data_IF_956629164605
#
_entry.id   IF_956629164605
#
_cell.length_a   1.000
_cell.length_b   1.000
_cell.length_c   1.000
_cell.angle_alpha   90.00
_cell.angle_beta   90.00
_cell.angle_gamma   90.00
#
_symmetry.space_group_name_H-M   'P 1'
#
loop_
_entity.id
_entity.type
_entity.pdbx_description
1 polymer ?
#
# COMPACT_ATOMS: atom_id res chain seq x y z
N UNK A 1 33.39 10.45 1.62
CA UNK A 1 33.49 8.85 0.90
C UNK A 1 32.50 8.45 -0.30
N UNK A 2 32.53 8.63 -1.63
CA UNK A 2 31.36 8.66 -2.61
C UNK A 2 31.13 7.00 -2.83
N UNK A 3 30.35 6.79 -2.03
CA UNK A 3 29.19 5.16 -2.22
C UNK A 3 28.67 5.36 -4.00
N UNK A 4 29.22 4.72 -4.99
CA UNK A 4 28.31 4.57 -6.14
C UNK A 4 27.64 3.38 -5.94
N UNK A 5 26.30 3.74 -5.69
CA UNK A 5 25.63 2.44 -6.22
C UNK A 5 25.36 1.27 -5.28
N UNK A 6 24.04 1.23 -4.32
CA UNK A 6 24.16 -0.45 -3.76
C UNK A 6 23.58 -1.07 -5.03
N UNK A 7 23.83 -2.65 -4.88
CA UNK A 7 23.54 -3.85 -6.21
C UNK A 7 23.45 -5.02 -5.22
N UNK A 8 22.83 -5.43 -5.83
CA UNK A 8 22.55 -7.19 -5.76
C UNK A 8 23.48 -7.64 -5.72
N UNK A 9 24.00 -8.93 -4.71
CA UNK A 9 25.89 -9.48 -5.18
C UNK A 9 24.85 -10.71 -6.21
N UNK A 10 23.94 -11.23 -6.43
CA UNK A 10 23.34 -11.95 -7.48
C UNK A 10 23.56 -10.79 -8.77
N UNK A 11 22.90 -10.06 -8.97
CA UNK A 11 22.77 -8.90 -10.28
C UNK A 11 24.55 -8.39 -10.98
N UNK A 12 25.58 -8.04 -9.57
CA UNK A 12 26.59 -7.75 -9.95
C UNK A 12 26.95 -8.73 -10.59
N UNK A 13 26.98 -10.23 -9.89
CA UNK A 13 28.13 -11.23 -10.64
C UNK A 13 27.68 -11.47 -11.75
N UNK A 14 26.18 -11.87 -12.47
CA UNK A 14 25.54 -11.84 -13.63
C UNK A 14 26.35 -10.58 -14.62
N UNK A 15 26.27 -9.55 -14.45
CA UNK A 15 26.31 -8.44 -15.12
C UNK A 15 28.06 -8.15 -15.25
N UNK A 16 28.55 -9.07 -14.56
CA UNK A 16 30.00 -8.35 -14.59
C UNK A 16 30.66 -9.84 -15.26
N UNK A 17 30.23 -11.05 -15.46
CA UNK A 17 30.50 -12.35 -15.43
C UNK A 17 31.46 -12.82 -14.74
N UNK A 18 31.84 -12.30 -13.50
CA UNK A 18 32.85 -12.75 -12.64
C UNK A 18 32.55 -13.51 -11.02
N UNK A 19 33.42 -14.27 -11.00
CA UNK A 19 33.36 -15.12 -9.58
C UNK A 19 33.02 -14.55 -8.81
N UNK A 20 32.59 -15.49 -7.60
CA UNK A 20 32.75 -14.69 -5.94
C UNK A 20 33.97 -15.12 -5.59
N UNK A 21 34.99 -14.78 -6.12
CA UNK A 21 36.33 -15.18 -5.22
C UNK A 21 36.56 -13.60 -5.18
N UNK A 22 36.39 -13.09 -6.59
CA UNK A 22 36.67 -11.47 -7.20
C UNK A 22 35.92 -10.21 -6.07
N UNK A 23 34.88 -10.98 -5.69
CA UNK A 23 33.83 -9.98 -4.77
C UNK A 23 34.69 -10.15 -3.17
N UNK A 24 35.19 -11.19 -2.64
CA UNK A 24 35.66 -11.62 -1.65
C UNK A 24 36.79 -10.95 -1.47
N UNK A 25 37.56 -10.86 -2.74
CA UNK A 25 39.02 -9.99 -2.75
C UNK A 25 38.65 -8.76 -2.87
N UNK A 26 37.95 -8.00 -3.13
CA UNK A 26 37.80 -6.71 -3.14
C UNK A 26 37.20 -6.15 -1.90
N UNK A 27 36.41 -7.06 -1.51
CA UNK A 27 36.00 -6.86 0.39
C UNK A 27 37.20 -6.87 1.26
N UNK A 28 37.93 -7.75 1.07
CA UNK A 28 39.53 -7.45 1.88
C UNK A 28 40.53 -6.72 1.68
N UNK A 29 40.37 -5.83 0.21
CA UNK A 29 41.08 -4.68 -0.11
C UNK A 29 40.01 -3.64 0.17
N UNK A 30 39.15 -3.73 1.20
CA UNK A 30 38.25 -2.42 1.54
C UNK A 30 37.80 -1.49 0.51
N UNK A 31 37.66 -2.63 -0.61
CA UNK A 31 37.18 -1.69 -1.66
C UNK A 31 35.52 -1.79 -2.27
N UNK A 32 34.75 -2.52 -1.40
CA UNK A 32 33.15 -2.45 -1.29
C UNK A 32 33.03 -3.19 0.52
N UNK A 33 31.91 -2.81 0.45
CA UNK A 33 31.39 -3.53 1.49
C UNK A 33 30.43 -4.08 1.27
N UNK A 34 30.13 -5.71 1.85
CA UNK A 34 28.94 -6.50 1.49
C UNK A 34 27.95 -6.32 2.99
N UNK A 35 26.90 -5.76 3.06
CA UNK A 35 25.62 -5.67 3.75
C UNK A 35 24.58 -6.84 3.52
N UNK A 36 24.04 -7.06 5.12
CA UNK A 36 22.93 -7.86 4.72
C UNK A 36 21.52 -7.06 5.36
N UNK A 37 20.92 -6.80 4.02
CA UNK A 37 19.78 -6.12 4.25
C UNK A 37 18.16 -7.17 4.28
N UNK A 38 17.63 -7.00 5.13
CA UNK A 38 16.59 -7.04 5.06
C UNK A 38 15.35 -6.56 4.07
N UNK A 39 15.30 -7.62 3.00
CA UNK A 39 14.33 -6.78 2.13
C UNK A 39 13.01 -7.07 2.80
N UNK A 40 12.36 -5.69 2.66
CA UNK A 40 10.85 -5.53 2.84
C UNK A 40 10.27 -6.40 1.84
N UNK A 41 9.61 -7.35 1.63
CA UNK A 41 8.30 -7.57 0.51
C UNK A 41 7.40 -6.13 0.90
N UNK A 42 7.51 -5.00 -0.40
CA UNK A 42 6.53 -4.05 0.05
C UNK A 42 5.70 -4.68 -0.96
N UNK A 43 4.32 -5.22 -0.66
CA UNK A 43 3.31 -5.66 -1.57
C UNK A 43 2.56 -4.08 -1.43
N UNK A 44 3.03 -3.18 -1.19
CA UNK A 44 2.38 -1.89 -2.11
C UNK A 44 3.03 -2.16 -3.23
N UNK A 45 2.23 -2.34 -4.09
CA UNK A 45 2.21 -1.87 -5.83
C UNK A 45 2.56 -0.90 -5.56
N UNK A 46 3.79 -0.51 -6.59
CA UNK A 46 4.08 0.91 -6.46
C UNK A 46 3.12 1.38 -7.08
N UNK A 47 2.10 2.35 -6.48
CA UNK A 47 1.18 3.25 -6.99
C UNK A 47 1.92 4.80 -7.06
N UNK A 48 2.06 5.03 -8.49
CA UNK A 48 2.76 5.86 -9.13
C UNK A 48 1.86 6.81 -9.33
N UNK A 49 1.15 7.31 -8.39
CA UNK A 49 -0.25 8.54 -8.59
C UNK A 49 0.57 9.57 -9.64
N UNK A 50 -0.31 9.49 -10.76
CA UNK A 50 -0.07 10.55 -11.65
C UNK A 50 -0.36 11.70 -11.04
N UNK A 51 0.76 12.70 -11.03
CA UNK A 51 1.05 14.08 -9.84
C UNK A 51 -0.50 14.69 -10.50
N UNK A 52 -1.06 14.43 -11.57
CA UNK A 52 -2.60 15.17 -11.76
C UNK A 52 -3.24 14.37 -11.15
N UNK A 53 -3.50 13.26 -10.70
CA UNK A 53 -4.69 12.65 -9.59
C UNK A 53 -5.07 13.65 -8.54
N UNK A 54 -6.10 14.91 -9.29
CA UNK A 54 -6.69 15.90 -8.55
C UNK A 54 -7.85 14.86 -7.69
N UNK A 55 -7.60 15.03 -6.50
CA UNK A 55 -8.41 13.99 -5.55
C UNK A 55 -10.14 14.99 -5.98
N UNK A 56 -10.82 14.23 -6.68
CA UNK A 56 -12.14 14.62 -6.70
C UNK A 56 -12.58 14.81 -5.46
N UNK A 57 -13.56 15.73 -4.83
CA UNK A 57 -13.99 15.89 -3.42
C UNK A 57 -14.93 15.14 -3.29
N UNK A 58 -15.33 13.86 -3.31
CA UNK A 58 -16.41 13.12 -3.36
C UNK A 58 -17.17 13.75 -2.30
N UNK A 59 -18.51 14.10 -2.35
CA UNK A 59 -19.42 14.81 -1.91
C UNK A 59 -20.76 13.67 -1.84
N UNK A 60 -20.85 12.86 -0.36
CA UNK A 60 -21.91 12.08 -0.18
C UNK A 60 -23.39 12.92 -0.19
N UNK A 61 -24.72 12.50 -0.69
CA UNK A 61 -25.84 13.01 -0.77
C UNK A 61 -26.70 12.42 0.98
N UNK A 62 -27.76 13.00 0.94
CA UNK A 62 -28.27 13.01 2.46
C UNK A 62 -28.53 11.25 2.39
N UNK A 63 -28.74 10.12 2.04
CA UNK A 63 -28.88 8.96 1.98
C UNK A 63 -27.83 8.54 2.29
N UNK A 64 -26.53 8.64 1.69
CA UNK A 64 -25.01 8.19 1.97
C UNK A 64 -24.31 8.53 3.20
N UNK A 65 -24.93 10.11 3.82
CA UNK A 65 -24.18 10.75 5.07
C UNK A 65 -24.89 9.41 5.87
N UNK A 66 -26.47 9.25 6.00
CA UNK A 66 -27.15 8.87 6.98
C UNK A 66 -26.62 7.37 7.11
N UNK A 67 -26.33 6.54 6.15
CA UNK A 67 -26.33 5.19 6.13
C UNK A 67 -24.11 5.61 6.67
N UNK A 68 -23.28 6.70 6.33
CA UNK A 68 -22.06 6.48 6.76
C UNK A 68 -21.96 6.98 8.52
N UNK A 69 -22.96 7.72 8.82
CA UNK A 69 -23.35 7.91 10.05
C UNK A 69 -23.61 6.88 11.06
N UNK A 70 -24.07 5.99 10.54
CA UNK A 70 -24.87 4.38 11.39
C UNK A 70 -23.69 3.79 12.10
N UNK A 71 -22.84 3.68 10.15
CA UNK A 71 -21.01 2.97 10.60
C UNK A 71 -20.17 3.63 11.79
N UNK A 72 -20.06 5.27 11.32
CA UNK A 72 -19.25 5.71 12.60
C UNK A 72 -19.14 5.55 14.05
N UNK A 73 -20.95 5.24 14.23
CA UNK A 73 -21.42 4.95 15.50
C UNK A 73 -20.87 3.88 16.42
N UNK A 74 -20.39 3.01 15.75
CA UNK A 74 -19.54 2.05 15.83
C UNK A 74 -18.29 1.67 15.54
N UNK A 75 -17.74 2.73 15.03
CA UNK A 75 -16.62 3.12 14.58
C UNK A 75 -16.45 3.50 16.56
N UNK A 76 -17.01 4.73 16.48
CA UNK A 76 -16.83 5.67 17.67
C UNK A 76 -16.79 4.23 18.61
N UNK A 77 -17.62 3.85 18.86
CA UNK A 77 -17.82 2.96 20.01
C UNK A 77 -16.97 1.66 20.25
N UNK A 78 -16.15 1.95 19.28
CA UNK A 78 -15.12 0.54 19.08
C UNK A 78 -15.81 -0.84 19.20
N UNK A 79 -17.35 -0.74 18.78
CA UNK A 79 -17.59 -1.91 18.87
C UNK A 79 -17.89 -3.08 17.53
N UNK A 80 -18.07 -4.33 17.27
CA UNK A 80 -18.04 -5.00 16.56
C UNK A 80 -20.05 -4.93 16.25
N UNK A 81 -19.90 -4.83 14.72
CA UNK A 81 -21.39 -4.84 14.01
C UNK A 81 -21.47 -4.91 12.42
N UNK A 82 -22.47 -5.47 12.07
CA UNK A 82 -22.35 -5.91 10.76
C UNK A 82 -23.60 -5.04 9.76
N UNK A 83 -23.08 -3.92 9.71
CA UNK A 83 -24.49 -3.58 8.54
C UNK A 83 -24.09 -3.99 6.87
N UNK A 84 -25.61 -3.94 6.31
CA UNK A 84 -25.68 -4.03 4.68
C UNK A 84 -26.13 -2.75 4.49
N UNK A 85 -25.13 -2.22 3.05
CA UNK A 85 -25.50 -1.24 2.07
C UNK A 85 -26.24 -1.69 1.29
N UNK A 86 -28.06 -1.21 1.48
CA UNK A 86 -28.36 -1.60 0.53
C UNK A 86 -28.97 -0.41 -0.92
N UNK A 87 -28.30 -0.54 -2.02
CA UNK A 87 -28.63 0.69 -3.22
C UNK A 87 -28.40 -0.75 -4.38
N UNK A 88 -29.07 -0.33 -5.50
CA UNK A 88 -29.01 -0.21 -7.11
C UNK A 88 -27.97 -0.04 -7.69
N UNK A 89 -26.78 -0.72 -8.83
CA UNK A 89 -25.83 -0.55 -9.60
C UNK A 89 -25.85 1.51 -9.37
N UNK A 90 -24.50 1.72 -9.72
CA UNK A 90 -24.17 3.40 -9.80
C UNK A 90 -24.83 4.20 -8.68
N UNK A 91 -25.17 3.54 -7.76
CA UNK A 91 -25.88 4.42 -6.55
C UNK A 91 -25.31 4.92 -5.75
N UNK A 92 -23.51 4.73 -5.63
CA UNK A 92 -22.42 5.29 -5.27
C UNK A 92 -22.04 4.50 -4.04
N UNK A 93 -22.39 3.21 -3.61
CA UNK A 93 -22.06 2.36 -2.63
C UNK A 93 -20.68 2.44 -2.39
N UNK A 94 -19.58 2.53 -3.15
CA UNK A 94 -18.32 2.53 -3.03
C UNK A 94 -17.78 3.36 -3.05
N UNK A 95 -18.06 4.96 -2.72
CA UNK A 95 -18.11 6.09 -2.07
C UNK A 95 -18.71 6.05 -0.99
N UNK A 96 -19.57 4.92 0.12
CA UNK A 96 -19.45 5.10 1.74
C UNK A 96 -18.41 4.20 2.19
N UNK A 97 -17.92 3.20 0.93
CA UNK A 97 -16.81 1.84 1.54
C UNK A 97 -16.00 3.20 1.52
N UNK A 98 -15.56 3.83 0.72
CA UNK A 98 -13.96 4.60 0.65
C UNK A 98 -14.46 5.42 1.89
N UNK A 99 -15.21 6.04 2.06
CA UNK A 99 -15.28 6.91 3.46
C UNK A 99 -15.23 6.43 4.55
N UNK A 100 -15.90 5.39 4.97
CA UNK A 100 -15.87 4.61 6.02
C UNK A 100 -14.10 3.59 5.93
N UNK A 101 -13.53 3.67 5.00
CA UNK A 101 -12.28 3.08 5.55
C UNK A 101 -11.23 4.22 5.67
N UNK A 102 -11.62 5.78 5.15
CA UNK A 102 -11.18 7.13 5.83
C UNK A 102 -10.76 7.16 7.03
N UNK A 103 -12.14 7.26 7.60
CA UNK A 103 -12.61 7.18 9.09
C UNK A 103 -11.69 5.71 9.82
N UNK A 104 -11.37 5.04 9.19
CA UNK A 104 -10.80 3.94 9.96
C UNK A 104 -9.29 4.24 9.99
N UNK A 105 -8.56 4.97 8.74
CA UNK A 105 -7.19 4.74 8.70
C UNK A 105 -7.20 5.98 9.50
N UNK A 106 -7.74 6.93 10.02
CA UNK A 106 -7.64 8.62 10.41
C UNK A 106 -7.35 8.07 11.83
N UNK A 107 -7.82 7.03 12.43
CA UNK A 107 -8.16 6.37 13.79
C UNK A 107 -6.56 5.51 13.99
N UNK A 108 -5.40 5.59 12.72
CA UNK A 108 -4.58 4.65 12.67
C UNK A 108 -4.28 2.78 12.69
N UNK A 109 -5.84 2.67 12.29
CA UNK A 109 -6.69 1.72 12.10
C UNK A 109 -6.43 0.90 10.57
N UNK A 110 -6.13 -0.15 10.38
CA UNK A 110 -6.72 -1.12 9.09
C UNK A 110 -7.90 -1.06 8.55
N UNK A 111 -8.24 -1.33 7.36
CA UNK A 111 -8.71 -1.51 6.63
C UNK A 111 -8.85 -2.75 5.61
N UNK A 112 -9.51 -3.16 5.45
CA UNK A 112 -9.89 -5.01 4.35
C UNK A 112 -11.21 -4.96 3.82
N UNK A 113 -10.64 -3.95 2.28
CA UNK A 113 -11.53 -4.10 1.38
C UNK A 113 -11.67 -5.51 0.75
N UNK A 114 -12.53 -6.78 0.11
CA UNK A 114 -12.94 -7.77 -0.19
C UNK A 114 -13.69 -7.68 -1.67
N UNK A 115 -13.06 -8.01 -2.74
CA UNK A 115 -13.40 -7.47 -3.99
C UNK A 115 -13.88 -8.86 -4.48
N UNK A 116 -15.03 -9.54 -5.49
CA UNK A 116 -14.82 -10.79 -6.38
C UNK A 116 -13.66 -11.38 -6.59
N UNK A 117 -13.45 -12.02 -7.07
CA UNK A 117 -12.07 -12.57 -7.69
C UNK A 117 -12.08 -11.86 -9.42
N UNK A 118 -13.51 -11.69 -9.76
CA UNK A 118 -13.87 -11.60 -11.36
C UNK A 118 -14.28 -9.98 -10.80
N UNK A 119 -13.72 -9.11 -10.67
CA UNK A 119 -13.53 -7.50 -10.75
C UNK A 119 -13.57 -7.33 -12.29
N UNK A 120 -14.40 -6.81 -13.24
CA UNK A 120 -14.67 -6.02 -14.36
C UNK A 120 -12.97 -5.04 -14.21
#
# INVERSE_FOLDING_TARGET
>A
MVLHGEVLKEKLIKDTGSGYLSLASLADKNIISIVKKRQKRDFRYEYWPDKELKKKKVILNHYQKNALHSIDDAIQKNIFHKFLIEGVTASGKTDIYIAVCRKVIEKKKRALILTPEISL
#
